data_IF_728526257500
#
_entry.id   IF_728526257500
#
_cell.length_a   1.000
_cell.length_b   1.000
_cell.length_c   1.000
_cell.angle_alpha   90.00
_cell.angle_beta   90.00
_cell.angle_gamma   90.00
#
_symmetry.space_group_name_H-M   'P 1'
#
loop_
_entity.id
_entity.type
_entity.pdbx_description
1 polymer ?
#
# COMPACT_ATOMS: atom_id res chain seq x y z
N UNK A 1 47.05 18.34 -2.40
CA UNK A 1 46.96 16.64 -1.80
C UNK A 1 46.87 16.06 -2.72
N UNK A 2 48.15 15.11 -2.30
CA UNK A 2 49.07 13.56 -2.42
C UNK A 2 48.76 12.50 -2.16
N UNK A 3 48.07 11.57 -2.14
CA UNK A 3 47.77 10.08 -1.92
C UNK A 3 49.68 9.88 -1.18
N UNK A 4 49.95 9.06 0.14
CA UNK A 4 50.95 8.19 0.16
C UNK A 4 50.22 6.87 0.97
N UNK A 5 50.74 6.02 0.60
CA UNK A 5 50.31 4.63 1.26
C UNK A 5 51.43 4.41 2.67
N UNK A 6 51.12 3.66 3.42
CA UNK A 6 51.63 2.52 4.32
C UNK A 6 50.85 2.17 5.44
N UNK A 7 50.55 0.74 5.61
CA UNK A 7 50.57 -0.45 6.81
C UNK A 7 49.86 -1.32 6.57
N UNK A 8 50.51 -2.39 5.99
CA UNK A 8 50.54 -3.65 6.66
C UNK A 8 50.55 -4.17 8.09
N UNK A 9 49.61 -4.69 8.03
CA UNK A 9 49.48 -6.42 9.50
C UNK A 9 49.96 -6.48 10.25
N UNK A 10 49.32 -7.18 11.28
CA UNK A 10 49.63 -8.13 11.19
C UNK A 10 48.15 -9.83 11.59
N UNK A 11 48.00 -10.68 11.96
CA UNK A 11 47.44 -11.79 12.09
C UNK A 11 46.75 -11.92 13.17
N UNK A 12 45.40 -12.84 13.56
CA UNK A 12 45.40 -13.70 14.55
C UNK A 12 44.55 -14.36 13.99
N UNK A 13 44.70 -16.04 13.47
CA UNK A 13 43.76 -17.07 13.84
C UNK A 13 42.57 -17.86 15.25
N UNK A 14 41.82 -17.65 14.84
CA UNK A 14 40.27 -18.18 16.05
C UNK A 14 40.04 -19.37 15.45
N UNK A 15 39.99 -20.57 15.09
CA UNK A 15 39.30 -21.63 15.15
C UNK A 15 38.09 -21.48 16.46
N UNK A 16 36.88 -21.81 16.12
CA UNK A 16 35.99 -22.06 16.93
C UNK A 16 34.80 -23.18 16.11
N UNK A 17 35.05 -24.35 15.76
CA UNK A 17 34.42 -25.94 15.81
C UNK A 17 33.83 -25.33 17.58
N UNK A 18 32.26 -25.19 17.11
CA UNK A 18 31.25 -25.87 18.03
C UNK A 18 30.30 -26.98 17.80
N UNK A 19 30.20 -27.65 18.02
CA UNK A 19 29.55 -29.01 18.13
C UNK A 19 28.27 -28.36 18.06
N UNK A 20 27.02 -28.91 17.28
CA UNK A 20 25.87 -28.88 17.64
C UNK A 20 25.52 -30.43 17.02
N UNK A 21 25.07 -31.06 18.21
CA UNK A 21 24.09 -32.82 18.24
C UNK A 21 23.29 -32.44 17.23
N UNK A 22 22.92 -33.67 16.71
CA UNK A 22 21.62 -34.15 15.78
C UNK A 22 20.76 -34.63 16.75
N UNK A 23 19.79 -34.61 16.44
CA UNK A 23 18.35 -35.66 16.63
C UNK A 23 17.51 -34.92 18.23
N UNK A 24 16.38 -34.18 17.97
CA UNK A 24 15.58 -34.56 18.54
C UNK A 24 14.13 -34.17 17.34
N UNK A 25 13.87 -34.48 16.51
CA UNK A 25 12.40 -34.40 15.89
C UNK A 25 11.26 -35.00 16.76
N UNK A 26 10.93 -34.08 17.96
CA UNK A 26 9.87 -34.14 17.76
C UNK A 26 8.51 -33.37 16.86
N UNK A 27 7.66 -34.62 16.22
CA UNK A 27 6.47 -34.40 15.41
C UNK A 27 5.62 -33.70 16.13
N UNK A 28 5.70 -32.26 16.22
CA UNK A 28 4.18 -31.79 16.14
C UNK A 28 3.72 -31.59 15.44
N UNK A 29 2.70 -32.37 15.55
CA UNK A 29 1.14 -32.44 14.74
C UNK A 29 0.95 -31.07 14.25
N UNK A 30 1.00 -29.88 12.92
CA UNK A 30 0.54 -28.76 13.23
C UNK A 30 -1.01 -29.50 12.31
N UNK A 31 -1.79 -29.90 13.19
CA UNK A 31 -3.10 -29.08 12.39
C UNK A 31 -3.38 -27.45 12.61
N UNK A 32 -2.96 -27.22 11.25
CA UNK A 32 -2.57 -26.00 10.88
C UNK A 32 -3.36 -25.06 9.71
N UNK A 33 -4.02 -26.25 9.33
CA UNK A 33 -5.16 -26.03 8.06
C UNK A 33 -6.72 -25.91 7.94
N UNK A 34 -6.90 -25.67 9.39
CA UNK A 34 -8.05 -25.25 9.31
C UNK A 34 -8.52 -23.73 9.62
N UNK A 35 -7.41 -23.23 10.97
CA UNK A 35 -7.58 -22.26 10.82
C UNK A 35 -7.40 -21.03 9.99
N UNK A 36 -6.20 -21.43 9.01
CA UNK A 36 -6.42 -20.30 8.10
C UNK A 36 -7.61 -20.29 7.21
N UNK A 37 -7.70 -21.05 6.74
CA UNK A 37 -8.74 -21.40 5.26
C UNK A 37 -10.21 -20.30 6.67
N UNK A 38 -10.56 -20.58 7.66
CA UNK A 38 -11.34 -20.12 8.44
C UNK A 38 -11.52 -18.24 8.39
N UNK A 39 -10.00 -18.03 8.90
CA UNK A 39 -9.70 -16.79 9.30
C UNK A 39 -9.60 -15.77 8.18
N UNK A 40 -9.07 -16.33 7.04
CA UNK A 40 -9.55 -15.72 5.19
C UNK A 40 -10.91 -16.14 5.02
N UNK A 41 -11.73 -16.71 4.68
CA UNK A 41 -13.22 -16.12 4.74
C UNK A 41 -13.72 -15.27 5.55
N UNK A 42 -13.18 -15.55 6.70
CA UNK A 42 -13.96 -14.29 7.71
C UNK A 42 -13.20 -12.79 6.84
N UNK A 43 -12.23 -12.56 6.83
CA UNK A 43 -11.48 -11.28 6.58
C UNK A 43 -12.21 -10.80 4.88
N UNK A 44 -12.39 -11.91 4.13
CA UNK A 44 -13.18 -11.73 2.88
C UNK A 44 -14.39 -10.95 2.76
N UNK A 45 -15.09 -11.71 3.80
CA UNK A 45 -16.30 -11.29 4.28
C UNK A 45 -16.49 -9.84 4.65
N UNK A 46 -15.45 -9.63 5.45
CA UNK A 46 -15.63 -8.30 6.13
C UNK A 46 -14.70 -7.33 4.75
N UNK A 47 -14.14 -7.67 4.17
CA UNK A 47 -13.93 -6.75 3.32
C UNK A 47 -14.52 -6.42 2.17
N UNK A 48 -15.88 -7.55 1.69
CA UNK A 48 -17.15 -7.05 1.24
C UNK A 48 -18.18 -6.28 1.76
N UNK A 49 -17.70 -6.64 3.08
CA UNK A 49 -18.66 -5.22 3.79
C UNK A 49 -18.17 -3.87 3.91
N UNK A 50 -17.09 -3.49 4.19
CA UNK A 50 -16.04 -2.67 3.78
C UNK A 50 -15.74 -1.61 3.16
N UNK A 51 -16.42 -2.56 1.03
CA UNK A 51 -16.34 -2.24 0.26
C UNK A 51 -17.75 -1.67 -0.07
N UNK A 52 -18.70 -2.12 0.60
CA UNK A 52 -20.30 -1.34 0.45
C UNK A 52 -20.43 -0.73 1.24
N UNK A 53 -19.67 0.02 2.42
CA UNK A 53 -19.94 0.90 3.24
C UNK A 53 -20.37 2.25 2.30
N UNK A 54 -21.25 3.12 2.76
CA UNK A 54 -21.44 4.67 2.30
C UNK A 54 -19.94 5.02 2.15
N UNK A 55 -19.25 5.03 2.87
CA UNK A 55 -18.13 6.00 2.69
C UNK A 55 -16.88 5.46 1.18
N UNK A 56 -17.00 4.36 1.63
CA UNK A 56 -16.36 3.62 0.22
C UNK A 56 -17.20 4.16 -1.17
N UNK A 57 -18.09 3.91 -1.21
CA UNK A 57 -19.29 3.99 -2.28
C UNK A 57 -19.07 5.34 -2.90
N UNK A 58 -19.37 6.43 -1.88
CA UNK A 58 -19.01 7.63 -2.11
C UNK A 58 -17.41 8.08 -2.13
N UNK A 59 -16.74 7.67 -1.95
CA UNK A 59 -15.48 8.42 -2.26
C UNK A 59 -14.62 7.30 -3.67
N UNK A 60 -15.33 6.16 -3.85
CA UNK A 60 -15.33 5.48 -5.44
C UNK A 60 -16.04 6.07 -6.33
N UNK A 61 -17.05 6.85 -6.19
CA UNK A 61 -18.01 7.42 -7.13
C UNK A 61 -17.44 9.04 -7.24
N UNK A 62 -16.98 9.44 -6.44
CA UNK A 62 -16.05 10.76 -6.38
C UNK A 62 -14.32 10.83 -7.23
N UNK A 63 -13.71 9.65 -6.79
CA UNK A 63 -12.76 9.84 -7.99
C UNK A 63 -13.14 9.03 -9.02
N UNK A 64 -14.33 8.45 -9.47
CA UNK A 64 -14.24 7.79 -10.82
C UNK A 64 -14.93 9.34 -11.70
N UNK A 65 -15.50 10.41 -10.78
CA UNK A 65 -16.21 11.46 -11.49
C UNK A 65 -14.72 12.04 -11.98
N UNK A 66 -13.88 12.41 -10.83
CA UNK A 66 -12.10 12.95 -11.16
C UNK A 66 -11.71 12.59 -11.95
N UNK A 67 -11.44 10.99 -11.90
CA UNK A 67 -10.35 10.29 -13.44
C UNK A 67 -11.30 10.74 -14.78
N UNK A 68 -12.38 10.83 -14.50
CA UNK A 68 -13.11 11.20 -16.10
C UNK A 68 -12.50 12.49 -16.45
N UNK A 69 -12.86 13.84 -15.70
CA UNK A 69 -12.66 14.52 -15.98
C UNK A 69 -10.91 15.51 -15.66
N UNK A 70 -10.06 14.39 -15.21
CA UNK A 70 -8.63 15.00 -15.28
C UNK A 70 -8.15 13.80 -16.76
N UNK A 71 -8.79 12.78 -17.26
CA UNK A 71 -8.65 12.84 -18.49
C UNK A 71 -9.18 13.04 -19.90
N UNK A 72 -10.18 13.76 -19.54
CA UNK A 72 -10.70 14.59 -20.46
C UNK A 72 -9.46 15.90 -20.79
N UNK A 73 -9.17 16.42 -19.40
CA UNK A 73 -8.06 17.57 -19.58
C UNK A 73 -7.18 17.31 -19.96
N UNK A 74 -6.79 16.02 -19.79
CA UNK A 74 -5.06 15.26 -20.07
C UNK A 74 -5.69 15.77 -22.33
N UNK A 75 -6.59 15.16 -22.33
CA UNK A 75 -6.56 14.97 -23.72
C UNK A 75 -6.74 16.33 -24.51
N UNK A 76 -7.57 17.19 -24.04
CA UNK A 76 -7.82 18.38 -24.53
C UNK A 76 -6.01 19.21 -24.26
N UNK A 77 -5.16 19.11 -23.59
CA UNK A 77 -4.06 19.42 -23.11
C UNK A 77 -2.99 19.59 -24.30
N UNK A 78 -3.41 17.50 -25.19
CA UNK A 78 -2.33 17.35 -25.40
C UNK A 78 -2.90 17.53 -27.53
N UNK A 79 -4.04 18.08 -27.42
CA UNK A 79 -3.90 18.92 -28.86
C UNK A 79 -3.45 20.12 -29.20
N UNK A 80 -3.83 19.55 -30.75
CA UNK A 80 -2.37 20.97 -31.39
C UNK A 80 -3.17 22.38 -30.91
N UNK A 81 -4.53 22.82 -30.62
CA UNK A 81 -5.17 24.07 -30.33
C UNK A 81 -4.81 24.09 -28.84
N UNK A 82 -4.05 24.50 -28.66
CA UNK A 82 -3.59 24.99 -26.90
C UNK A 82 -4.93 25.37 -26.16
N UNK A 83 -4.82 25.00 -24.89
CA UNK A 83 -6.34 24.86 -24.03
C UNK A 83 -5.67 26.32 -23.37
N UNK A 84 -6.41 27.41 -23.83
CA UNK A 84 -6.63 28.73 -22.55
C UNK A 84 -6.02 28.52 -20.82
N UNK A 85 -4.84 29.12 -20.99
CA UNK A 85 -4.14 28.96 -19.63
C UNK A 85 -4.71 28.93 -18.71
N UNK A 86 -5.73 30.22 -18.07
CA UNK A 86 -6.33 30.58 -17.04
C UNK A 86 -7.14 29.34 -16.74
N UNK A 87 -8.09 28.73 -17.83
CA UNK A 87 -9.00 27.77 -17.36
C UNK A 87 -8.07 26.17 -17.20
N UNK A 88 -7.16 26.07 -17.63
CA UNK A 88 -6.34 25.07 -17.27
C UNK A 88 -5.73 25.16 -15.96
N UNK A 89 -5.27 26.13 -15.46
CA UNK A 89 -5.18 26.54 -14.11
C UNK A 89 -5.98 26.16 -13.18
N UNK A 90 -7.50 26.70 -13.37
CA UNK A 90 -8.51 26.46 -12.86
C UNK A 90 -9.14 25.33 -12.91
N UNK A 91 -9.39 24.27 -14.05
CA UNK A 91 -9.34 23.11 -13.93
C UNK A 91 -8.44 21.96 -12.81
N UNK A 92 -7.15 22.51 -12.96
CA UNK A 92 -6.16 22.25 -12.51
C UNK A 92 -6.21 22.08 -10.88
N UNK A 93 -6.71 23.55 -10.18
CA UNK A 93 -6.87 23.78 -9.46
C UNK A 93 -7.95 23.22 -8.35
N UNK A 94 -9.26 23.09 -9.05
CA UNK A 94 -10.44 22.34 -8.85
C UNK A 94 -10.09 20.76 -8.36
N UNK A 95 -9.36 19.88 -9.50
CA UNK A 95 -8.66 18.61 -9.14
C UNK A 95 -8.10 18.35 -7.88
N UNK A 96 -7.07 19.36 -7.27
CA UNK A 96 -6.31 19.37 -6.64
C UNK A 96 -7.43 19.93 -5.06
N UNK A 97 -8.19 20.58 -5.20
CA UNK A 97 -9.09 21.20 -4.02
C UNK A 97 -9.97 19.47 -3.82
N UNK A 98 -10.31 18.73 -4.92
CA UNK A 98 -10.90 17.81 -4.47
C UNK A 98 -10.68 16.84 -3.93
N UNK A 99 -9.00 16.42 -4.12
CA UNK A 99 -8.06 15.46 -3.75
C UNK A 99 -8.34 15.89 -1.79
N UNK A 100 -8.07 17.36 -1.85
CA UNK A 100 -7.97 17.55 -0.43
C UNK A 100 -9.02 16.96 0.32
N UNK A 101 -10.26 17.59 -0.71
CA UNK A 101 -11.92 17.36 0.33
C UNK A 101 -11.78 15.97 0.37
N UNK A 102 -11.23 15.34 -0.38
CA UNK A 102 -11.15 13.50 -0.07
C UNK A 102 -10.57 13.38 1.00
N UNK A 103 -9.06 13.20 1.06
CA UNK A 103 -8.46 13.13 1.94
C UNK A 103 -8.93 13.56 3.33
N UNK A 104 -9.76 14.92 3.49
CA UNK A 104 -10.05 15.20 4.55
C UNK A 104 -11.69 14.30 5.05
N UNK A 105 -12.60 13.82 4.21
CA UNK A 105 -13.75 13.08 4.19
C UNK A 105 -12.89 11.84 4.74
N UNK A 106 -11.90 11.18 4.11
CA UNK A 106 -11.20 10.21 4.43
C UNK A 106 -11.02 9.94 6.16
N UNK A 107 -10.38 11.42 6.50
CA UNK A 107 -9.61 11.32 7.76
C UNK A 107 -10.66 11.18 8.64
N UNK A 108 -11.29 12.44 8.49
CA UNK A 108 -13.10 12.11 9.49
C UNK A 108 -13.64 10.90 9.58
N UNK A 109 -13.88 10.00 8.61
CA UNK A 109 -14.45 8.99 8.21
C UNK A 109 -13.32 8.06 9.22
N UNK A 110 -12.25 7.41 9.11
CA UNK A 110 -11.25 7.05 9.66
C UNK A 110 -10.94 7.31 11.53
N UNK A 111 -11.31 9.21 11.97
CA UNK A 111 -11.44 9.31 13.51
C UNK A 111 -12.94 9.08 13.68
N UNK A 112 -13.88 8.46 13.43
CA UNK A 112 -15.04 7.87 13.56
C UNK A 112 -14.80 6.57 14.05
N UNK A 113 -13.81 5.74 13.17
CA UNK A 113 -13.62 4.11 13.27
C UNK A 113 -13.12 3.79 14.80
N UNK A 114 -13.67 2.90 15.32
CA UNK A 114 -13.21 2.11 16.51
C UNK A 114 -11.62 1.63 15.88
N UNK A 115 -10.97 1.68 16.99
CA UNK A 115 -8.80 1.33 16.82
C UNK A 115 -9.51 0.07 16.27
N UNK A 116 -10.37 -1.10 16.88
CA UNK A 116 -10.22 -2.31 16.07
C UNK A 116 -10.34 -2.58 14.75
N UNK A 117 -11.54 -1.50 14.21
CA UNK A 117 -11.75 -1.59 12.71
C UNK A 117 -10.88 -0.47 12.12
N UNK A 118 -10.13 0.12 12.71
CA UNK A 118 -9.00 1.02 11.93
C UNK A 118 -7.66 -0.32 11.53
N UNK A 119 -7.66 -1.01 12.88
CA UNK A 119 -6.26 -1.91 12.95
C UNK A 119 -6.82 -3.08 11.46
N UNK A 120 -7.71 -3.55 11.02
CA UNK A 120 -8.33 -4.07 10.57
C UNK A 120 -8.09 -3.58 8.88
N UNK A 121 -8.79 -2.29 9.09
CA UNK A 121 -8.27 -1.42 7.41
C UNK A 121 -7.14 -1.33 7.14
N UNK A 122 -6.21 -0.89 7.69
CA UNK A 122 -4.61 -1.15 7.57
C UNK A 122 -4.11 -2.38 7.28
N UNK A 123 -4.42 -3.42 7.94
CA UNK A 123 -3.97 -4.63 7.37
C UNK A 123 -4.44 -5.15 6.07
N UNK A 124 -5.61 -4.34 5.66
CA UNK A 124 -6.11 -4.76 4.18
C UNK A 124 -5.31 -3.97 3.49
N UNK A 125 -5.40 -2.76 3.77
CA UNK A 125 -4.93 -1.81 2.44
C UNK A 125 -3.39 -1.94 1.94
N UNK A 126 -2.20 -2.58 3.41
CA UNK A 126 -1.52 -3.02 2.79
C UNK A 126 -1.27 -4.33 2.08
N UNK A 127 -2.07 -6.05 2.55
CA UNK A 127 -2.02 -6.62 1.63
C UNK A 127 -2.87 -6.09 -0.12
N UNK A 128 -3.51 -5.45 -0.12
CA UNK A 128 -4.10 -5.04 -1.25
C UNK A 128 -3.36 -4.36 -2.30
N UNK A 129 -1.99 -3.61 -1.81
CA UNK A 129 -1.04 -3.12 -2.19
C UNK A 129 -0.20 -4.20 -2.13
N UNK A 130 0.50 -5.07 -1.57
CA UNK A 130 1.24 -6.29 -1.60
C UNK A 130 1.02 -7.28 -2.82
N UNK A 131 -0.97 -7.30 -3.02
CA UNK A 131 -1.56 -7.87 -4.53
C UNK A 131 -1.04 -7.32 -5.62
N UNK A 132 -1.41 -5.93 -5.85
CA UNK A 132 -1.29 -4.97 -6.81
C UNK A 132 0.49 -4.96 -7.03
N UNK A 133 1.51 -4.92 -6.16
CA UNK A 133 3.47 -5.18 -7.06
C UNK A 133 3.48 -6.75 -7.03
N UNK A 134 2.55 -7.68 -7.01
CA UNK A 134 2.75 -9.06 -7.42
C UNK A 134 2.14 -9.37 -8.96
N UNK A 135 1.09 -8.23 -9.04
CA UNK A 135 0.39 -8.28 -10.68
C UNK A 135 0.97 -7.85 -11.44
N UNK A 136 1.93 -6.11 -11.04
CA UNK A 136 2.14 -5.67 -12.16
C UNK A 136 4.38 -6.08 -12.12
N UNK A 137 4.19 -7.47 -11.58
CA UNK A 137 5.53 -8.27 -12.48
C UNK A 137 4.86 -9.44 -13.02
N UNK A 138 4.05 -9.39 -13.40
CA UNK A 138 3.49 -10.74 -14.79
C UNK A 138 3.16 -10.04 -15.56
#
# INVERSE_FOLDING_TARGET
MRVNTRTLLPFTAIMLVLLIPSAAWAQHKHKHDGQKKAGMAGMESEMSMMMRSPHHLLMTAHMKSMSGFARALRDQAVRPKALDVEFARAAVAELRHNLDAMEAIHQTHMQAMSAEMKSKMQMMEKMDKDRSMVKDQV
#
